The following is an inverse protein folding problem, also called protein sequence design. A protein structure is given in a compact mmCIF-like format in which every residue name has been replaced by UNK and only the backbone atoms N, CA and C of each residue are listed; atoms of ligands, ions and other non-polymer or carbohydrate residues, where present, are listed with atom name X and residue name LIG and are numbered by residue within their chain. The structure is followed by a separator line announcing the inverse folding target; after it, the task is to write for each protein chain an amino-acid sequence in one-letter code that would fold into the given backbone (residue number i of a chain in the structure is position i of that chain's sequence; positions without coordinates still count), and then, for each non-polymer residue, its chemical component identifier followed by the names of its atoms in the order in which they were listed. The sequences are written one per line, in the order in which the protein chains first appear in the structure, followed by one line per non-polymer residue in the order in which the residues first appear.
data_IF_169994428767
#
_entry.id   IF_169994428767
#
_cell.length_a   1.000
_cell.length_b   1.000
_cell.length_c   1.000
_cell.angle_alpha   90.00
_cell.angle_beta   90.00
_cell.angle_gamma   90.00
#
_symmetry.space_group_name_H-M   'P 1'
#
loop_
_entity.id
_entity.type
_entity.pdbx_description
1 polymer ?
#
# COMPACT_ATOMS: atom_id res chain seq x y z
N UNK A 1 -22.86 14.29 -5.35
CA UNK A 1 -22.55 12.85 -4.80
C UNK A 1 -22.16 12.29 -5.56
N UNK A 2 -20.76 11.89 -5.49
CA UNK A 2 -20.06 11.05 -6.64
C UNK A 2 -19.45 10.23 -5.78
N UNK A 3 -20.29 8.85 -5.78
CA UNK A 3 -20.04 7.79 -5.26
C UNK A 3 -18.85 7.34 -6.04
N UNK A 4 -17.93 7.21 -5.19
CA UNK A 4 -16.40 6.91 -4.72
C UNK A 4 -16.14 5.44 -5.19
N UNK A 5 -16.31 4.94 -6.15
CA UNK A 5 -15.70 3.57 -5.93
C UNK A 5 -14.63 3.41 -5.50
N UNK A 6 -14.72 2.45 -4.35
CA UNK A 6 -13.29 2.00 -3.80
C UNK A 6 -12.11 1.19 -4.80
N UNK A 7 -11.13 1.46 -4.58
CA UNK A 7 -9.69 1.02 -5.63
C UNK A 7 -10.13 -0.47 -5.56
N UNK A 8 -10.87 -1.08 -6.91
CA UNK A 8 -11.12 -2.38 -6.92
C UNK A 8 -9.78 -3.31 -6.79
N UNK A 9 -8.94 -3.58 -6.45
CA UNK A 9 -7.91 -4.64 -6.61
C UNK A 9 -8.23 -6.27 -6.82
N UNK A 10 -8.79 -6.60 -7.60
CA UNK A 10 -8.81 -7.79 -8.15
C UNK A 10 -8.34 -9.33 -7.36
N UNK A 11 -8.93 -9.94 -6.02
CA UNK A 11 -8.41 -11.02 -5.19
C UNK A 11 -7.45 -11.25 -4.32
N UNK A 12 -7.19 -12.39 -3.48
CA UNK A 12 -6.71 -12.39 -2.58
C UNK A 12 -4.98 -11.41 -2.49
N UNK A 13 -4.58 -10.84 -3.44
CA UNK A 13 -3.62 -10.42 -3.42
C UNK A 13 -3.16 -8.91 -3.58
N UNK A 14 -4.88 -8.65 -3.26
CA UNK A 14 -4.69 -7.24 -2.99
C UNK A 14 -4.45 -6.61 -1.35
N UNK A 15 -4.77 -7.21 -0.12
CA UNK A 15 -4.21 -7.08 0.94
C UNK A 15 -2.61 -7.45 1.21
N UNK A 16 -1.96 -7.90 0.18
CA UNK A 16 -0.26 -8.70 0.16
C UNK A 16 0.17 -7.27 -0.67
N UNK A 17 -0.81 -6.96 -1.57
CA UNK A 17 0.85 -5.72 -2.25
C UNK A 17 0.43 -4.45 -2.37
N UNK A 18 -0.87 -4.07 -2.17
CA UNK A 18 -2.23 -3.28 -2.45
C UNK A 18 -3.34 -2.63 -1.05
N UNK A 19 -2.31 -1.91 -0.29
CA UNK A 19 -3.57 -1.39 0.68
C UNK A 19 -4.15 -0.41 -0.05
N UNK A 20 -5.49 -0.20 0.94
CA UNK A 20 -5.79 1.08 0.80
C UNK A 20 -5.93 2.02 1.59
N UNK A 21 -5.63 3.39 1.54
CA UNK A 21 -5.08 4.16 2.07
C UNK A 21 -5.78 4.36 3.65
N UNK A 22 -7.06 4.25 3.69
CA UNK A 22 -8.15 4.62 4.37
C UNK A 22 -7.96 3.67 5.60
N UNK A 23 -7.82 2.47 5.21
CA UNK A 23 -7.53 1.18 6.08
C UNK A 23 -6.37 1.15 6.86
N UNK A 24 -5.21 2.10 6.43
CA UNK A 24 -4.13 1.84 7.07
C UNK A 24 -4.18 2.87 8.23
N UNK A 25 -3.04 1.66 9.35
CA UNK A 25 -2.95 2.40 10.89
C UNK A 25 -1.56 2.32 11.49
N UNK A 26 -0.91 2.66 11.90
CA UNK A 26 0.23 2.99 13.23
C UNK A 26 0.76 1.42 13.12
N UNK A 27 -0.30 0.55 13.20
CA UNK A 27 0.03 -0.93 13.54
C UNK A 27 0.72 -1.66 11.72
N UNK A 28 0.60 -0.88 10.83
CA UNK A 28 0.96 -1.39 9.26
C UNK A 28 2.46 -1.31 9.50
N UNK A 29 2.85 0.08 9.80
CA UNK A 29 4.14 0.05 9.80
C UNK A 29 4.84 -0.65 9.15
N UNK A 30 5.15 -2.00 10.06
CA UNK A 30 6.31 -3.14 9.17
C UNK A 30 5.54 -3.33 7.42
N UNK A 31 4.52 -3.16 7.31
CA UNK A 31 3.94 -3.12 6.00
C UNK A 31 3.90 -2.49 5.09
N UNK A 32 3.45 -1.25 5.44
CA UNK A 32 3.49 0.71 4.54
C UNK A 32 4.48 1.28 4.84
N UNK A 33 5.33 1.03 5.92
CA UNK A 33 6.04 1.97 6.13
C UNK A 33 5.48 3.38 7.38
N UNK A 34 6.63 4.24 7.78
CA UNK A 34 6.07 5.59 8.11
C UNK A 34 5.38 6.46 8.22
N UNK A 35 5.36 6.46 6.14
CA UNK A 35 4.84 7.72 6.02
C UNK A 35 3.52 7.36 5.33
N UNK A 36 3.30 6.05 5.06
CA UNK A 36 1.74 5.85 5.24
C UNK A 36 0.78 5.58 5.97
N UNK A 37 1.32 4.70 6.76
CA UNK A 37 1.15 4.81 8.64
C UNK A 37 0.45 6.02 9.41
N UNK A 38 1.00 7.21 8.91
CA UNK A 38 0.52 8.76 9.30
C UNK A 38 0.25 9.32 8.42
N UNK A 39 -0.24 9.06 6.82
CA UNK A 39 -1.17 9.72 6.06
C UNK A 39 -2.17 8.55 6.85
N UNK A 40 -2.46 7.00 6.86
CA UNK A 40 -4.02 6.42 7.52
C UNK A 40 -4.13 7.39 8.76
N UNK A 41 -3.04 7.37 9.59
CA UNK A 41 -3.54 8.13 11.02
C UNK A 41 -4.82 9.41 10.68
N UNK A 42 -4.16 10.62 9.70
CA UNK A 42 -4.44 11.48 9.35
C UNK A 42 -5.87 11.14 8.96
N UNK A 43 -5.80 10.08 8.12
CA UNK A 43 -7.39 10.23 7.40
C UNK A 43 -8.44 9.87 8.89
N UNK A 44 -7.91 9.17 9.80
CA UNK A 44 -8.56 8.41 10.42
C UNK A 44 -8.99 9.78 12.24
N UNK A 45 -8.11 10.73 11.76
CA UNK A 45 -8.65 11.72 12.83
C UNK A 45 -9.24 12.63 12.30
N UNK A 46 -9.78 12.41 10.87
CA UNK A 46 -10.67 13.21 10.22
C UNK A 46 -9.95 14.69 9.16
N UNK A 47 -8.97 14.52 9.21
CA UNK A 47 -8.16 15.75 8.64
C UNK A 47 -8.35 15.28 6.58
N UNK A 48 -8.46 16.43 5.84
CA UNK A 48 -8.84 16.03 4.53
C UNK A 48 -7.32 15.53 3.83
N UNK A 49 -6.84 14.40 3.84
CA UNK A 49 -6.04 13.25 2.92
C UNK A 49 -6.68 12.86 1.78
N UNK A 50 -5.76 13.25 0.18
CA UNK A 50 -6.99 12.68 -0.29
C UNK A 50 -6.74 11.00 -0.67
N UNK A 51 -7.76 10.67 -1.61
CA UNK A 51 -7.61 9.49 -2.02
C UNK A 51 -6.72 8.92 -2.25
N UNK A 52 -6.07 7.51 -1.63
CA UNK A 52 -5.23 6.58 -2.19
C UNK A 52 -4.80 5.40 -2.20
N UNK A 53 -3.88 4.90 -2.93
CA UNK A 53 -3.14 3.52 -2.18
C UNK A 53 -2.22 3.57 -2.19
N UNK A 54 -1.60 2.44 -1.22
CA UNK A 54 -0.30 2.13 -0.84
C UNK A 54 0.13 1.25 -1.27
N UNK A 55 1.44 0.80 -1.74
CA UNK A 55 2.08 -0.23 -2.59
C UNK A 55 3.08 -0.43 -0.82
N UNK A 56 3.08 -1.87 -0.68
CA UNK A 56 3.17 -2.65 0.81
C UNK A 56 5.39 -3.01 0.33
N UNK A 57 5.69 -3.30 1.37
CA UNK A 57 7.07 -3.88 1.71
C UNK A 57 7.30 -5.15 0.77
N UNK A 58 5.72 -5.90 1.21
CA UNK A 58 6.08 -7.09 0.14
C UNK A 58 6.43 -7.20 -0.79
N UNK A 59 5.30 -5.83 -1.75
CA UNK A 59 5.73 -6.04 -2.96
C UNK A 59 6.80 -5.60 -3.75
N UNK A 60 7.33 -4.86 -2.75
CA UNK A 60 8.66 -4.22 -2.87
C UNK A 60 9.88 -5.45 -2.77
N UNK A 61 9.99 -5.93 -2.06
CA UNK A 61 10.52 -7.37 -1.68
C UNK A 61 10.57 -7.78 -3.11
N UNK A 62 9.62 -7.95 -3.07
CA UNK A 62 9.29 -9.20 -4.28
C UNK A 62 9.95 -8.55 -5.79
N UNK A 63 9.51 -7.39 -6.22
CA UNK A 63 10.15 -6.53 -6.98
C UNK A 63 12.00 -6.42 -7.23
N UNK A 64 12.08 -6.31 -5.94
CA UNK A 64 13.72 -6.44 -5.76
C UNK A 64 14.05 -7.67 -6.13
N UNK A 65 13.49 -8.71 -5.55
CA UNK A 65 13.89 -10.02 -5.86
C UNK A 65 14.22 -10.48 -7.65
N UNK A 66 12.98 -10.40 -8.55
CA UNK A 66 13.17 -10.16 -9.61
C UNK A 66 14.16 -9.61 -10.38
N UNK A 67 14.33 -8.22 -10.09
CA UNK A 67 15.31 -7.71 -10.30
C UNK A 67 16.88 -8.52 -10.43
N UNK A 68 17.32 -8.54 -9.08
CA UNK A 68 17.97 -9.71 -8.75
C UNK A 68 18.50 -11.07 -9.92
N UNK A 69 17.81 -11.19 -9.98
CA UNK A 69 17.74 -12.80 -10.86
C UNK A 69 17.92 -12.42 -12.41
N UNK A 70 17.49 -11.19 -12.89
CA UNK A 70 17.83 -10.64 -13.69
C UNK A 70 19.34 -10.55 -14.46
N UNK A 71 20.29 -10.03 -13.20
CA UNK A 71 21.46 -9.58 -13.54
C UNK A 71 22.64 -10.84 -13.37
N UNK A 72 21.99 -11.69 -13.17
CA UNK A 72 22.55 -13.72 -13.61
C UNK A 72 22.85 -13.90 -15.14
N UNK A 73 22.95 -13.19 -16.31
CA UNK A 73 23.35 -13.44 -17.01
C UNK A 73 24.72 -13.62 -17.81
N UNK A 74 24.99 -15.12 -17.05
CA UNK A 74 26.38 -15.60 -17.43
C UNK A 74 26.24 -16.46 -19.28
#
# INVERSE_FOLDING_TARGET
MTGQRPIQAQGAAETEFVLDLSRVSREDIPRVGVKAANLGELLRAGFPVPEGCVVTTSAFGRFAAFSEDSETCS
#
